data_IF_348311732706
#
_entry.id   IF_348311732706
#
_cell.length_a   1.000
_cell.length_b   1.000
_cell.length_c   1.000
_cell.angle_alpha   90.00
_cell.angle_beta   90.00
_cell.angle_gamma   90.00
#
_symmetry.space_group_name_H-M   'P 1'
#
loop_
_entity.id
_entity.type
_entity.pdbx_description
1 polymer ?
#
# COMPACT_ATOMS: atom_id res chain seq x y z
N UNK A 1 24.68 -4.34 -9.03
CA UNK A 1 23.72 -3.74 -9.63
C UNK A 1 22.39 -4.56 -10.44
N UNK A 2 22.91 -6.29 -10.68
CA UNK A 2 21.49 -6.93 -10.66
C UNK A 2 20.21 -7.29 -9.50
N UNK A 3 21.20 -7.72 -8.25
CA UNK A 3 20.71 -7.37 -7.05
C UNK A 3 19.81 -6.36 -6.69
N UNK A 4 20.04 -4.82 -6.41
CA UNK A 4 19.42 -4.09 -6.50
C UNK A 4 18.70 -3.98 -7.33
N UNK A 5 18.65 -4.03 -8.60
CA UNK A 5 16.95 -3.97 -9.83
C UNK A 5 16.26 -4.97 -9.12
N UNK A 6 16.65 -6.18 -8.55
CA UNK A 6 15.73 -7.11 -8.48
C UNK A 6 15.12 -6.64 -7.32
N UNK A 7 15.60 -6.05 -6.30
CA UNK A 7 15.30 -5.52 -4.79
C UNK A 7 14.21 -4.20 -5.46
N UNK A 8 14.31 -3.37 -6.53
CA UNK A 8 13.56 -2.19 -6.62
C UNK A 8 12.25 -2.94 -7.54
N UNK A 9 12.48 -4.40 -7.91
CA UNK A 9 11.39 -4.81 -8.94
C UNK A 9 10.42 -5.40 -7.88
N UNK A 10 10.73 -6.32 -6.47
CA UNK A 10 10.18 -6.51 -5.24
C UNK A 10 9.64 -5.64 -4.85
N UNK A 11 10.38 -4.12 -4.19
CA UNK A 11 9.63 -3.18 -3.85
C UNK A 11 8.12 -2.31 -4.80
N UNK A 12 8.56 -2.64 -5.83
CA UNK A 12 7.37 -2.15 -6.91
C UNK A 12 6.31 -2.70 -7.10
N UNK A 13 6.56 -4.17 -6.60
CA UNK A 13 5.61 -5.44 -6.63
C UNK A 13 5.01 -4.85 -5.89
N UNK A 14 4.90 -4.89 -4.17
CA UNK A 14 4.28 -4.98 -2.97
C UNK A 14 3.56 -3.67 -3.00
N UNK A 15 4.50 -2.58 -3.95
CA UNK A 15 3.28 -1.30 -3.53
C UNK A 15 2.51 -1.39 -4.57
N UNK A 16 2.27 -1.96 -5.88
CA UNK A 16 1.29 -1.94 -6.70
C UNK A 16 0.40 -2.92 -5.81
N UNK A 17 0.57 -4.04 -5.61
CA UNK A 17 -0.12 -4.91 -4.45
C UNK A 17 -1.03 -4.55 -3.60
N UNK A 18 -0.27 -3.84 -2.56
CA UNK A 18 -0.83 -2.90 -1.83
C UNK A 18 -1.69 -1.68 -2.42
N UNK A 19 -1.19 -1.25 -3.51
CA UNK A 19 -2.61 -0.34 -3.97
C UNK A 19 -3.63 -0.96 -4.63
N UNK A 20 -4.04 -2.32 -4.88
CA UNK A 20 -4.87 -2.76 -5.66
C UNK A 20 -5.63 -3.18 -4.08
N UNK A 21 -4.81 -3.16 -3.47
CA UNK A 21 -5.35 -4.04 -1.73
C UNK A 21 -6.39 -2.91 -1.58
N UNK A 22 -5.96 -1.61 -1.57
CA UNK A 22 -6.27 0.04 -0.90
C UNK A 22 -7.86 0.04 -1.81
N UNK A 23 -7.55 0.02 -3.00
CA UNK A 23 -8.74 0.05 -4.05
C UNK A 23 -10.18 -0.94 -3.92
N UNK A 24 -9.52 -2.16 -3.74
CA UNK A 24 -10.63 -3.14 -3.14
C UNK A 24 -11.44 -2.78 -1.86
N UNK A 25 -9.94 -2.48 -0.79
CA UNK A 25 -10.83 -2.17 0.43
C UNK A 25 -12.03 -0.99 0.43
N UNK A 26 -11.10 0.18 -0.64
CA UNK A 26 -12.19 1.47 -0.69
C UNK A 26 -13.60 0.72 -1.31
N UNK A 27 -13.69 0.16 -2.21
CA UNK A 27 -14.92 0.06 -2.66
C UNK A 27 -15.48 -0.86 -2.15
N UNK A 28 -15.31 -1.80 -1.11
CA UNK A 28 -16.07 -2.39 -0.29
C UNK A 28 -16.81 -1.85 1.15
N UNK A 29 -15.92 0.02 1.65
CA UNK A 29 -16.11 0.11 2.45
C UNK A 29 -17.47 0.87 1.88
N UNK A 30 -17.30 1.82 0.73
CA UNK A 30 -18.44 2.90 0.29
C UNK A 30 -19.61 1.67 -0.47
N UNK A 31 -19.35 0.48 -0.84
CA UNK A 31 -20.66 -0.21 -0.79
C UNK A 31 -21.43 -0.40 0.69
N UNK A 32 -20.23 -0.96 1.61
CA UNK A 32 -21.27 -1.01 3.01
C UNK A 32 -21.34 -0.32 3.90
N UNK A 33 -21.01 1.39 3.79
CA UNK A 33 -21.33 2.51 4.66
C UNK A 33 -22.80 2.84 5.07
N UNK A 34 -23.77 2.25 4.46
CA UNK A 34 -25.13 2.53 4.57
C UNK A 34 -25.87 1.12 5.24
N UNK A 35 -25.37 -0.04 5.09
CA UNK A 35 -25.23 -1.07 5.10
C UNK A 35 -25.01 -2.29 6.13
N UNK A 36 -23.63 -1.91 6.57
CA UNK A 36 -22.65 -2.65 7.29
C UNK A 36 -22.61 -2.17 8.62
N UNK A 37 -22.21 -3.37 9.59
CA UNK A 37 -22.13 -3.12 10.96
C UNK A 37 -21.33 -1.91 10.71
N UNK A 38 -21.33 -1.57 11.94
CA UNK A 38 -20.79 -0.28 12.22
C UNK A 38 -18.89 -0.59 12.92
N UNK A 39 -19.20 -1.64 13.91
CA UNK A 39 -18.04 -1.98 14.15
C UNK A 39 -16.71 -2.81 12.99
N UNK A 40 -17.65 -3.32 12.08
CA UNK A 40 -16.57 -3.95 11.03
C UNK A 40 -15.95 -2.79 10.12
N UNK A 41 -17.01 -1.37 9.63
CA UNK A 41 -16.50 -0.61 8.97
C UNK A 41 -15.21 0.32 10.05
N UNK A 42 -15.34 0.06 11.09
CA UNK A 42 -14.52 0.79 12.40
C UNK A 42 -12.80 0.25 11.48
N UNK A 43 -13.09 -1.32 11.54
CA UNK A 43 -11.98 -2.13 11.80
C UNK A 43 -11.07 -2.14 10.20
N UNK A 44 -12.44 -1.67 9.28
CA UNK A 44 -12.13 -1.69 7.78
C UNK A 44 -11.07 -0.55 7.89
N UNK A 45 -11.79 0.65 8.33
CA UNK A 45 -11.23 2.02 8.32
C UNK A 45 -9.65 2.40 8.86
N UNK A 46 -9.22 1.31 9.96
CA UNK A 46 -8.15 0.97 10.57
C UNK A 46 -6.90 0.53 9.51
N UNK A 47 -7.62 -0.82 9.26
CA UNK A 47 -6.70 -1.45 8.08
C UNK A 47 -6.75 -0.75 6.86
N UNK A 48 -7.19 0.61 6.51
CA UNK A 48 -6.65 0.93 5.46
C UNK A 48 -5.90 2.07 6.13
N UNK A 49 -6.03 2.39 6.83
CA UNK A 49 -5.01 3.80 7.63
C UNK A 49 -3.45 2.91 7.69
N UNK A 50 -3.61 1.77 8.04
CA UNK A 50 -2.22 1.00 8.31
C UNK A 50 -1.73 0.90 7.02
N UNK A 51 -2.60 0.44 5.85
CA UNK A 51 -2.55 0.54 4.34
C UNK A 51 -1.81 1.47 3.76
N UNK A 52 -2.29 2.31 3.98
CA UNK A 52 -2.05 3.80 3.54
C UNK A 52 -0.16 3.62 3.98
N UNK A 53 -0.06 3.93 5.41
CA UNK A 53 1.19 3.94 5.98
C UNK A 53 2.15 3.13 5.55
N UNK A 54 2.39 1.53 4.73
CA UNK A 54 2.52 0.67 4.36
C UNK A 54 3.09 1.29 2.64
N UNK A 55 2.35 1.79 1.83
CA UNK A 55 2.28 2.46 0.63
C UNK A 55 3.62 3.61 0.68
N UNK A 56 3.19 4.25 1.87
CA UNK A 56 3.91 5.59 2.07
C UNK A 56 5.53 5.18 2.44
N UNK A 57 5.81 3.48 3.03
CA UNK A 57 6.91 3.05 3.62
C UNK A 57 7.72 2.84 1.86
N UNK A 58 7.10 1.93 1.63
CA UNK A 58 7.19 1.36 0.58
C UNK A 58 7.61 2.19 -0.70
N UNK A 59 7.07 3.53 -1.46
CA UNK A 59 7.15 4.48 -1.86
C UNK A 59 8.55 4.82 -1.60
N UNK A 60 8.87 5.66 0.09
CA UNK A 60 9.71 5.78 0.57
C UNK A 60 11.01 4.98 0.06
N UNK A 61 10.98 3.76 0.30
CA UNK A 61 12.42 2.73 0.51
C UNK A 61 12.76 2.84 -1.56
N UNK A 62 11.53 2.84 -1.83
CA UNK A 62 12.21 3.30 -3.56
C UNK A 62 12.47 4.41 -3.84
N UNK A 63 12.45 5.58 -3.23
CA UNK A 63 12.73 6.63 -3.46
C UNK A 63 14.36 6.43 -3.00
N UNK A 64 14.75 5.85 -1.87
CA UNK A 64 16.16 5.81 -1.39
C UNK A 64 16.88 4.91 -2.32
N UNK A 65 16.38 4.33 -3.00
CA UNK A 65 17.42 3.37 -3.03
C UNK A 65 17.60 4.10 -4.57
N UNK A 66 16.60 4.60 -5.32
CA UNK A 66 16.98 5.48 -6.33
C UNK A 66 17.79 6.03 -6.27
N UNK A 67 17.88 7.36 -5.47
CA UNK A 67 18.23 7.94 -5.14
C UNK A 67 20.07 8.01 -5.36
N UNK A 68 20.30 6.81 -3.79
CA UNK A 68 21.51 6.12 -3.46
C UNK A 68 22.37 5.48 -4.92
N UNK A 69 21.46 5.26 -5.81
CA UNK A 69 22.41 4.77 -7.17
C UNK A 69 22.68 5.84 -7.75
N UNK A 70 22.30 7.25 -7.95
CA UNK A 70 22.32 7.97 -8.30
C UNK A 70 23.70 8.97 -8.33
N UNK A 71 23.65 8.73 -6.75
CA UNK A 71 25.39 9.09 -6.21
C UNK A 71 26.25 8.43 -6.20
#
# INVERSE_FOLDING_TARGET
MDKIKEKIAYLKLWLTTSLAFLAGGMSWIFNNINTGNRNVLYYDAVAIIILIGLIQYLGYEIHRIIKNMEE
#
